data_IF_549868450993
#
_entry.id   IF_549868450993
#
_cell.length_a   1.000
_cell.length_b   1.000
_cell.length_c   1.000
_cell.angle_alpha   90.00
_cell.angle_beta   90.00
_cell.angle_gamma   90.00
#
_symmetry.space_group_name_H-M   'P 1'
#
loop_
_entity.id
_entity.type
_entity.pdbx_description
1 polymer ?
#
# COMPACT_ATOMS: atom_id res chain seq x y z
N UNK A 1 46.55 -37.60 52.54
CA UNK A 1 46.05 -36.72 50.87
C UNK A 1 45.39 -35.77 51.85
N UNK A 2 45.32 -34.30 51.81
CA UNK A 2 44.87 -33.37 51.64
C UNK A 2 43.85 -32.90 50.99
N UNK A 3 42.55 -32.81 51.52
CA UNK A 3 41.39 -32.12 50.54
C UNK A 3 41.48 -30.60 50.24
N UNK A 4 41.68 -29.95 48.89
CA UNK A 4 42.07 -28.88 48.85
C UNK A 4 40.26 -28.25 48.30
N UNK A 5 39.74 -27.30 50.21
CA UNK A 5 37.99 -26.92 49.40
C UNK A 5 38.54 -25.05 49.01
N UNK A 6 38.33 -25.25 47.44
CA UNK A 6 37.67 -24.29 46.97
C UNK A 6 37.01 -23.00 47.88
N UNK A 7 37.32 -21.59 47.87
CA UNK A 7 35.49 -20.95 48.10
C UNK A 7 34.76 -20.55 47.15
N UNK A 8 33.62 -20.68 47.27
CA UNK A 8 32.43 -20.07 46.54
C UNK A 8 32.21 -18.96 46.29
N UNK A 9 32.94 -18.60 45.41
CA UNK A 9 32.62 -16.72 44.69
C UNK A 9 31.34 -16.52 43.94
N UNK A 10 30.83 -15.92 44.94
CA UNK A 10 29.48 -15.17 44.83
C UNK A 10 29.56 -14.58 43.46
N UNK A 11 28.53 -14.55 42.11
CA UNK A 11 28.61 -13.37 41.07
C UNK A 11 28.54 -12.36 41.86
N UNK A 12 28.68 -11.32 40.77
CA UNK A 12 28.57 -10.14 41.28
C UNK A 12 27.08 -9.20 40.97
N UNK A 13 26.65 -9.26 42.46
CA UNK A 13 24.93 -8.87 42.08
C UNK A 13 25.54 -7.08 41.30
N UNK A 14 24.48 -7.83 40.17
CA UNK A 14 23.93 -6.97 39.33
C UNK A 14 23.66 -5.80 40.00
N UNK A 15 23.74 -4.85 40.50
CA UNK A 15 22.83 -3.95 41.20
C UNK A 15 21.64 -3.66 40.23
N UNK A 16 20.53 -3.69 41.03
CA UNK A 16 19.43 -3.13 40.62
C UNK A 16 18.83 -1.26 40.73
N UNK A 17 19.89 -0.98 39.67
CA UNK A 17 19.82 -0.09 39.32
C UNK A 17 18.74 0.40 38.23
N UNK A 18 17.44 0.93 38.73
CA UNK A 18 16.05 1.95 37.65
C UNK A 18 16.54 2.20 36.22
N UNK A 19 16.96 0.62 35.09
CA UNK A 19 16.65 1.49 33.99
C UNK A 19 15.35 1.62 33.98
N UNK A 20 15.79 3.10 33.19
CA UNK A 20 14.86 4.35 32.77
C UNK A 20 14.70 3.34 31.35
N UNK A 21 13.35 2.33 30.95
CA UNK A 21 12.90 1.77 30.32
C UNK A 21 13.32 2.41 28.55
N UNK A 22 14.23 1.85 27.99
CA UNK A 22 15.22 1.86 26.83
C UNK A 22 14.08 2.32 26.17
N UNK A 23 13.21 2.82 25.51
CA UNK A 23 12.36 3.64 25.04
C UNK A 23 12.83 2.31 23.55
N UNK A 24 12.12 1.37 23.35
CA UNK A 24 11.62 0.27 22.65
C UNK A 24 11.06 1.25 21.38
N UNK A 25 11.70 1.92 20.25
CA UNK A 25 10.89 2.00 19.15
C UNK A 25 9.66 1.90 19.42
N UNK A 26 8.58 2.72 19.41
CA UNK A 26 7.35 2.24 19.08
C UNK A 26 7.39 1.43 17.97
N UNK A 27 7.19 -0.01 17.68
CA UNK A 27 6.59 -0.57 16.22
C UNK A 27 5.18 0.13 16.23
N UNK A 28 5.31 1.20 15.71
CA UNK A 28 3.99 1.73 14.97
C UNK A 28 3.37 0.80 14.02
N UNK A 29 1.91 0.65 13.81
CA UNK A 29 1.40 0.06 13.40
C UNK A 29 1.15 0.80 12.08
N UNK A 30 1.54 0.08 10.59
CA UNK A 30 0.76 1.09 9.56
C UNK A 30 -0.73 1.45 9.78
N UNK A 31 -0.70 3.01 9.50
CA UNK A 31 -2.02 3.29 8.87
C UNK A 31 -2.57 2.95 7.56
N UNK A 32 -3.73 2.60 7.50
CA UNK A 32 -4.49 2.74 6.27
C UNK A 32 -6.00 3.07 6.08
N UNK A 33 -6.00 4.09 5.23
CA UNK A 33 -6.62 5.28 4.75
C UNK A 33 -7.50 4.87 3.47
N UNK A 34 -8.33 4.84 3.32
CA UNK A 34 -9.74 4.90 1.92
C UNK A 34 -10.03 6.28 1.48
N UNK A 35 -9.60 6.59 0.48
CA UNK A 35 -10.72 8.00 0.24
C UNK A 35 -11.31 7.78 -1.42
N UNK A 36 -12.54 7.77 -0.86
CA UNK A 36 -13.75 7.58 -1.73
C UNK A 36 -13.77 8.19 -3.33
N UNK A 37 -14.24 8.39 -4.54
CA UNK A 37 -14.51 8.66 -5.38
C UNK A 37 -15.13 10.56 -4.98
N UNK A 38 -15.77 10.90 -3.99
CA UNK A 38 -16.41 11.76 -3.60
C UNK A 38 -15.05 12.67 -2.61
N UNK A 39 -14.03 12.32 -2.80
CA UNK A 39 -12.80 12.56 -1.52
C UNK A 39 -13.35 12.35 0.20
N UNK A 40 -14.49 11.54 0.15
CA UNK A 40 -14.75 11.19 1.89
C UNK A 40 -13.71 10.53 2.21
N UNK A 41 -12.74 10.76 3.29
CA UNK A 41 -11.72 9.39 3.84
C UNK A 41 -12.11 8.85 4.90
N UNK A 42 -12.01 7.31 4.91
CA UNK A 42 -12.15 6.41 5.54
C UNK A 42 -11.38 5.53 6.20
N UNK A 43 -11.13 5.95 7.50
CA UNK A 43 -9.72 5.05 8.17
C UNK A 43 -10.47 3.71 7.99
N UNK A 44 -9.17 3.09 7.91
CA UNK A 44 -9.49 1.06 8.19
C UNK A 44 -8.82 0.66 9.10
N UNK A 45 -8.02 1.41 9.49
CA UNK A 45 -7.34 0.95 11.22
C UNK A 45 -7.72 1.82 12.41
N UNK A 46 -8.84 2.41 12.54
CA UNK A 46 -9.56 3.52 13.08
C UNK A 46 -10.39 2.43 14.16
N UNK A 47 -10.62 2.23 15.15
CA UNK A 47 -11.53 0.62 16.20
C UNK A 47 -12.88 2.03 16.04
N UNK A 48 -12.38 2.93 16.61
CA UNK A 48 -13.53 4.06 17.17
C UNK A 48 -14.63 4.40 15.86
N UNK A 49 -14.23 4.27 14.48
CA UNK A 49 -14.87 4.13 13.60
C UNK A 49 -16.23 3.20 13.57
N UNK A 50 -15.52 2.40 14.33
CA UNK A 50 -16.85 0.78 14.58
C UNK A 50 -16.56 0.17 13.32
N UNK A 51 -15.54 0.17 12.23
CA UNK A 51 -14.90 -1.13 11.90
C UNK A 51 -13.62 -0.61 12.02
N UNK A 52 -12.64 -1.89 11.66
CA UNK A 52 -11.37 -2.08 11.44
C UNK A 52 -10.81 -3.05 10.58
N UNK A 53 -8.98 -2.99 10.62
CA UNK A 53 -8.90 -4.00 9.14
C UNK A 53 -8.33 -5.15 10.19
N UNK A 54 -8.74 -6.50 9.52
CA UNK A 54 -8.06 -7.62 10.60
C UNK A 54 -6.65 -7.86 10.02
N UNK A 55 -5.80 -8.01 11.14
CA UNK A 55 -4.44 -7.89 10.99
C UNK A 55 -4.21 -9.24 10.12
N UNK A 56 -4.56 -10.89 10.16
CA UNK A 56 -4.31 -12.00 9.48
C UNK A 56 -4.84 -11.81 8.14
N UNK A 57 -5.23 -11.16 7.52
CA UNK A 57 -5.65 -11.11 5.76
C UNK A 57 -5.89 -10.09 4.52
N UNK A 58 -4.82 -9.20 5.22
CA UNK A 58 -4.55 -7.95 4.39
C UNK A 58 -3.92 -8.77 2.80
N UNK A 59 -3.79 -9.13 1.66
CA UNK A 59 -2.96 -9.63 0.77
C UNK A 59 -2.84 -8.78 -0.74
N UNK A 60 -1.38 -9.04 -1.34
CA UNK A 60 -1.61 -8.27 -2.49
C UNK A 60 -1.22 -7.20 -2.23
N UNK A 61 -0.15 -6.67 -1.29
CA UNK A 61 0.45 -5.47 -0.76
C UNK A 61 1.90 -5.37 -1.52
N UNK A 62 2.16 -6.59 -1.91
CA UNK A 62 3.95 -6.96 -2.51
C UNK A 62 4.10 -6.35 -3.49
N UNK A 63 4.68 -7.41 -4.37
CA UNK A 63 5.34 -6.88 -5.61
C UNK A 63 4.42 -7.22 -6.56
N UNK A 64 4.29 -6.31 -7.63
CA UNK A 64 3.23 -6.35 -8.84
C UNK A 64 3.55 -7.33 -9.60
N UNK A 65 2.46 -8.26 -9.73
CA UNK A 65 2.80 -9.61 -10.83
C UNK A 65 2.54 -9.32 -11.99
N UNK A 66 3.92 -9.88 -12.40
CA UNK A 66 4.27 -9.82 -14.01
C UNK A 66 3.61 -11.33 -14.97
N UNK A 67 3.34 -11.08 -16.03
CA UNK A 67 3.31 -12.24 -17.02
C UNK A 67 4.51 -12.48 -17.09
N UNK A 68 5.44 -13.58 -17.57
CA UNK A 68 6.47 -13.35 -18.19
C UNK A 68 6.60 -14.61 -19.72
N UNK A 69 6.90 -13.89 -20.50
CA UNK A 69 7.18 -14.96 -21.65
C UNK A 69 8.66 -15.35 -22.03
N UNK A 70 8.65 -16.57 -22.41
CA UNK A 70 10.04 -16.99 -21.85
C UNK A 70 10.43 -17.93 -23.59
N UNK A 71 11.57 -18.01 -23.72
CA UNK A 71 12.11 -18.66 -24.85
C UNK A 71 13.08 -20.14 -24.23
N UNK A 72 12.78 -21.16 -24.33
CA UNK A 72 12.98 -22.37 -23.77
C UNK A 72 14.49 -23.06 -24.95
N UNK A 73 15.38 -23.06 -24.13
CA UNK A 73 17.20 -22.88 -24.46
C UNK A 73 17.15 -24.85 -24.90
N UNK A 74 18.08 -25.16 -25.97
CA UNK A 74 17.86 -26.76 -26.92
C UNK A 74 18.36 -27.29 -25.40
N UNK A 75 19.53 -27.17 -24.52
CA UNK A 75 20.49 -27.23 -23.51
C UNK A 75 19.37 -27.38 -22.05
N UNK A 76 18.27 -27.17 -21.79
CA UNK A 76 17.18 -26.67 -20.31
C UNK A 76 18.15 -25.11 -20.20
N UNK A 77 17.36 -24.44 -19.73
CA UNK A 77 16.58 -23.49 -18.90
C UNK A 77 15.82 -22.54 -19.97
N UNK A 78 15.37 -21.30 -20.28
CA UNK A 78 14.70 -20.39 -20.46
C UNK A 78 15.43 -18.98 -20.82
N UNK A 79 15.21 -18.25 -21.81
CA UNK A 79 15.76 -16.45 -22.06
C UNK A 79 14.53 -15.97 -21.73
N UNK A 80 14.25 -15.20 -20.59
CA UNK A 80 13.13 -14.34 -20.68
C UNK A 80 12.83 -13.60 -21.95
N UNK A 81 11.77 -13.02 -22.53
CA UNK A 81 11.75 -12.22 -23.45
C UNK A 81 11.04 -11.03 -23.05
N UNK A 82 9.69 -10.96 -22.83
CA UNK A 82 9.16 -10.21 -22.25
C UNK A 82 8.42 -10.05 -20.91
N UNK A 83 8.29 -9.14 -20.18
CA UNK A 83 7.65 -8.95 -18.72
C UNK A 83 6.77 -8.28 -18.88
N UNK A 84 5.23 -8.42 -19.08
CA UNK A 84 4.06 -7.56 -18.67
C UNK A 84 3.67 -7.31 -17.50
N UNK A 85 3.23 -6.16 -16.65
CA UNK A 85 2.73 -6.20 -15.63
C UNK A 85 1.21 -6.67 -15.79
N UNK A 86 0.70 -7.08 -14.75
CA UNK A 86 -0.41 -7.63 -14.84
C UNK A 86 -1.66 -6.84 -13.73
N UNK A 87 -2.75 -6.43 -13.55
CA UNK A 87 -3.72 -5.60 -13.31
C UNK A 87 -3.69 -6.86 -11.85
N UNK A 88 -3.64 -5.94 -10.54
CA UNK A 88 -2.96 -6.01 -9.30
C UNK A 88 -4.89 -6.29 -8.35
N UNK A 89 -4.89 -7.69 -7.72
CA UNK A 89 -6.04 -7.60 -6.47
C UNK A 89 -5.82 -7.20 -5.28
N UNK A 90 -5.81 -6.60 -4.13
CA UNK A 90 -5.85 -6.49 -3.27
C UNK A 90 -6.76 -7.05 -2.19
N UNK A 91 -6.80 -7.81 -1.75
CA UNK A 91 -8.09 -8.63 -0.62
C UNK A 91 -7.52 -7.55 0.53
N UNK A 92 -8.60 -7.34 0.89
CA UNK A 92 -8.71 -6.45 2.29
C UNK A 92 -10.09 -6.80 3.13
N UNK A 93 -9.22 -7.73 4.25
CA UNK A 93 -10.38 -8.04 4.99
C UNK A 93 -10.77 -6.71 6.11
N UNK A 94 -12.14 -6.58 6.08
CA UNK A 94 -12.60 -5.67 7.40
C UNK A 94 -13.54 -5.85 8.22
N UNK A 95 -13.25 -5.68 9.59
CA UNK A 95 -14.07 -6.11 10.59
C UNK A 95 -15.25 -4.98 10.80
N UNK A 96 -16.72 -5.18 10.85
CA UNK A 96 -17.31 -3.93 11.23
C UNK A 96 -18.60 -4.33 12.36
N UNK A 97 -18.59 -3.45 13.41
CA UNK A 97 -19.13 -4.06 14.30
C UNK A 97 -20.45 -2.36 15.03
N UNK A 98 -21.48 -2.66 15.91
CA UNK A 98 -22.16 -1.35 16.13
C UNK A 98 -22.72 -2.07 17.66
N UNK A 99 -22.35 -1.17 18.59
CA UNK A 99 -23.60 -1.40 19.86
C UNK A 99 -25.24 -1.82 19.89
N UNK A 100 -25.86 -1.34 18.68
CA UNK A 100 -27.22 -2.20 18.28
C UNK A 100 -27.21 -2.50 16.79
N UNK A 101 -27.84 -3.15 15.98
CA UNK A 101 -27.95 -3.71 14.83
C UNK A 101 -28.13 -2.51 14.06
N UNK A 102 -28.95 -1.81 14.07
CA UNK A 102 -28.78 -0.83 13.63
C UNK A 102 -28.25 0.51 12.83
N UNK A 103 -26.97 1.01 14.05
CA UNK A 103 -25.73 0.96 13.72
C UNK A 103 -24.74 0.42 13.15
N UNK A 104 -24.88 -0.75 13.35
CA UNK A 104 -24.09 -1.97 12.45
C UNK A 104 -24.57 -1.83 11.28
N UNK A 105 -25.51 -1.92 10.66
CA UNK A 105 -26.44 -1.84 9.06
C UNK A 105 -26.04 -0.31 9.06
N UNK A 106 -26.24 0.29 9.35
CA UNK A 106 -26.01 1.78 9.23
C UNK A 106 -24.27 2.12 8.53
N UNK A 107 -23.19 1.53 9.56
CA UNK A 107 -22.07 1.50 9.19
C UNK A 107 -21.59 0.30 7.89
N UNK A 108 -21.94 -0.43 7.82
CA UNK A 108 -22.05 -1.67 7.10
C UNK A 108 -22.43 -1.21 5.40
N UNK A 109 -23.76 -0.52 5.16
CA UNK A 109 -24.20 0.02 3.91
C UNK A 109 -23.30 1.34 3.65
N UNK A 110 -22.89 2.15 4.58
CA UNK A 110 -22.04 3.50 4.22
C UNK A 110 -20.33 2.64 3.97
N UNK A 111 -20.10 1.85 4.66
CA UNK A 111 -18.60 1.62 3.78
C UNK A 111 -19.11 1.01 2.25
N UNK A 112 -20.21 0.05 2.25
CA UNK A 112 -20.40 -0.48 1.30
C UNK A 112 -20.86 0.62 -0.44
N UNK A 113 -21.08 1.80 0.51
CA UNK A 113 -21.73 2.35 -0.44
C UNK A 113 -20.44 3.07 -1.27
N UNK A 114 -19.41 3.79 0.12
CA UNK A 114 -18.39 3.85 -0.27
C UNK A 114 -17.63 3.48 -1.28
N UNK A 115 -17.20 2.02 -1.07
CA UNK A 115 -16.79 1.53 -1.90
C UNK A 115 -16.81 1.12 -3.15
N UNK A 116 -18.73 0.50 -3.23
CA UNK A 116 -18.92 0.84 -4.84
C UNK A 116 -19.09 1.96 -5.41
N UNK A 117 -19.06 3.36 -5.42
CA UNK A 117 -19.39 4.31 -5.88
C UNK A 117 -18.06 4.39 -6.56
N UNK A 118 -16.72 3.42 -6.98
CA UNK A 118 -15.85 3.38 -7.52
C UNK A 118 -16.44 2.38 -8.73
N UNK A 119 -17.55 2.11 -9.11
CA UNK A 119 -18.32 1.25 -10.05
C UNK A 119 -19.21 2.26 -10.91
N UNK A 120 -19.49 3.37 -10.67
CA UNK A 120 -20.29 4.84 -10.94
C UNK A 120 -19.57 5.30 -12.24
N UNK A 121 -20.29 5.88 -12.89
CA UNK A 121 -19.44 7.07 -13.69
C UNK A 121 -19.76 8.40 -13.25
N UNK A 122 -18.32 9.13 -13.12
CA UNK A 122 -18.23 10.32 -12.46
C UNK A 122 -18.88 11.43 -14.23
N UNK A 123 -18.67 12.70 -13.46
CA UNK A 123 -18.90 13.59 -14.32
C UNK A 123 -18.56 13.44 -15.63
N UNK A 124 -17.28 12.94 -16.27
CA UNK A 124 -16.48 12.91 -17.19
C UNK A 124 -16.92 11.59 -18.12
N UNK A 125 -17.92 10.62 -17.52
CA UNK A 125 -18.56 9.11 -18.08
C UNK A 125 -16.99 8.07 -17.94
N UNK A 126 -16.02 8.70 -17.43
CA UNK A 126 -15.68 7.28 -16.63
C UNK A 126 -15.62 7.27 -15.27
N UNK A 127 -15.11 5.85 -15.09
CA UNK A 127 -15.26 5.14 -13.57
C UNK A 127 -14.21 6.12 -12.62
N UNK A 128 -14.49 6.31 -11.83
CA UNK A 128 -13.71 7.09 -10.83
C UNK A 128 -13.22 6.23 -9.73
N UNK A 129 -11.31 5.99 -9.68
CA UNK A 129 -11.10 4.44 -8.62
C UNK A 129 -11.28 5.62 -7.54
N UNK A 130 -11.20 4.63 -6.10
CA UNK A 130 -11.25 4.98 -4.83
C UNK A 130 -9.53 4.93 -4.52
N UNK A 131 -8.61 5.76 -3.47
CA UNK A 131 -7.05 5.77 -3.36
C UNK A 131 -7.63 5.12 -1.80
N UNK A 132 -6.31 3.95 -2.24
CA UNK A 132 -5.99 3.52 -0.98
C UNK A 132 -4.73 3.78 -0.82
N UNK A 133 -4.56 4.50 0.60
CA UNK A 133 -3.21 5.13 1.35
C UNK A 133 -2.75 3.78 2.13
N UNK A 134 -1.35 3.80 2.64
CA UNK A 134 -0.93 2.92 3.79
C UNK A 134 0.16 4.04 3.76
N UNK A 135 -0.01 4.75 5.44
CA UNK A 135 1.12 5.18 5.75
C UNK A 135 1.95 4.37 7.21
N UNK A 136 3.60 4.22 7.05
CA UNK A 136 4.11 3.91 7.59
C UNK A 136 4.34 4.55 9.28
N UNK A 137 5.26 4.03 10.11
CA UNK A 137 5.58 4.68 11.37
C UNK A 137 6.76 5.74 11.02
N UNK A 138 7.56 5.07 10.36
CA UNK A 138 9.04 5.57 9.55
C UNK A 138 8.55 7.30 8.55
N UNK A 139 7.13 7.64 8.70
CA UNK A 139 6.77 8.47 7.94
C UNK A 139 6.18 8.30 6.11
N UNK A 140 6.93 7.07 5.76
CA UNK A 140 6.87 6.57 4.29
C UNK A 140 5.28 6.63 4.08
N UNK A 141 5.07 7.29 2.67
CA UNK A 141 3.74 6.81 2.30
C UNK A 141 3.05 6.19 1.19
N UNK A 142 2.43 5.71 0.97
CA UNK A 142 2.12 5.38 -0.91
C UNK A 142 0.91 4.95 -1.03
N UNK A 143 -0.05 5.27 -2.33
CA UNK A 143 -1.25 5.17 -2.36
C UNK A 143 -1.03 4.42 -3.66
N UNK A 144 -2.45 3.60 -3.79
CA UNK A 144 -2.72 2.76 -5.05
C UNK A 144 -4.48 3.33 -5.50
N UNK A 145 -4.96 2.93 -6.38
CA UNK A 145 -5.92 3.24 -7.70
C UNK A 145 -6.41 2.23 -7.27
N UNK A 146 -7.48 2.34 -6.48
CA UNK A 146 -8.39 0.61 -6.03
C UNK A 146 -10.01 0.90 -6.71
N UNK A 147 -10.65 0.14 -7.20
CA UNK A 147 -12.07 -0.23 -7.62
C UNK A 147 -12.76 -1.40 -7.13
N UNK A 148 -13.48 -1.30 -6.39
CA UNK A 148 -14.27 -2.74 -5.65
C UNK A 148 -14.80 -3.48 -7.20
N UNK A 149 -14.42 -4.90 -6.46
CA UNK A 149 -15.04 -5.83 -7.28
C UNK A 149 -16.08 -6.75 -6.06
N UNK A 150 -15.53 -7.24 -5.56
CA UNK A 150 -16.47 -7.94 -4.55
C UNK A 150 -16.46 -8.37 -2.86
N UNK A 151 -16.92 -8.73 -2.55
CA UNK A 151 -16.45 -8.77 -0.46
C UNK A 151 -17.80 -8.33 0.44
N UNK A 152 -18.64 -8.27 0.28
CA UNK A 152 -19.88 -7.41 1.26
C UNK A 152 -20.49 -8.29 1.07
N UNK A 153 -20.53 -9.51 1.40
CA UNK A 153 -21.67 -10.74 1.70
C UNK A 153 -21.54 -11.03 2.99
N UNK A 154 -20.36 -10.92 3.59
CA UNK A 154 -20.60 -11.37 5.63
C UNK A 154 -20.00 -12.64 5.37
N UNK A 155 -19.39 -12.70 6.71
CA UNK A 155 -19.11 -14.20 6.60
C UNK A 155 -19.85 -15.42 7.21
N UNK A 156 -20.98 -15.63 7.24
CA UNK A 156 -21.93 -16.02 7.24
C UNK A 156 -21.66 -16.88 8.26
N UNK A 157 -21.06 -16.51 9.06
CA UNK A 157 -20.73 -17.57 10.22
C UNK A 157 -21.76 -17.03 11.79
N UNK A 158 -21.94 -18.17 12.43
CA UNK A 158 -23.51 -18.35 13.51
C UNK A 158 -22.67 -17.33 14.32
N UNK A 159 -24.06 -16.12 14.35
CA UNK A 159 -23.45 -15.37 15.38
C UNK A 159 -22.94 -14.09 14.66
N UNK A 160 -22.65 -13.94 13.36
CA UNK A 160 -22.56 -13.03 12.54
C UNK A 160 -23.68 -12.08 11.82
N UNK A 161 -24.12 -10.86 11.07
CA UNK A 161 -24.65 -10.20 11.00
C UNK A 161 -25.68 -9.47 11.89
N UNK A 162 -25.56 -9.79 13.33
CA UNK A 162 -26.59 -9.32 14.64
C UNK A 162 -26.10 -7.84 14.90
N UNK A 163 -25.02 -7.91 15.26
CA UNK A 163 -24.39 -6.46 15.67
C UNK A 163 -22.54 -6.07 14.95
N UNK A 164 -22.48 -7.16 14.40
CA UNK A 164 -20.98 -7.55 13.99
C UNK A 164 -21.35 -8.56 12.83
N UNK A 165 -19.82 -8.20 11.84
CA UNK A 165 -19.85 -9.24 10.41
C UNK A 165 -18.62 -8.85 9.91
N UNK A 166 -17.64 -9.55 9.29
CA UNK A 166 -16.57 -9.64 8.48
C UNK A 166 -16.99 -9.20 6.62
N UNK A 167 -16.06 -8.61 6.16
CA UNK A 167 -16.23 -8.28 4.74
C UNK A 167 -14.94 -8.44 4.49
N UNK A 168 -14.70 -9.42 3.40
CA UNK A 168 -13.16 -9.38 2.48
C UNK A 168 -13.56 -9.22 1.26
N UNK A 169 -13.11 -7.96 1.29
CA UNK A 169 -13.15 -6.95 0.41
C UNK A 169 -11.99 -7.63 -1.03
N UNK A 170 -12.42 -7.79 -2.25
CA UNK A 170 -11.49 -7.53 -3.25
C UNK A 170 -11.66 -6.08 -4.09
N UNK A 171 -9.81 -5.42 -4.11
CA UNK A 171 -10.11 -4.65 -4.25
C UNK A 171 -9.27 -4.74 -5.91
N UNK A 172 -9.65 -4.33 -6.93
CA UNK A 172 -8.82 -4.24 -8.39
C UNK A 172 -8.45 -3.10 -8.70
N UNK A 173 -7.49 -3.50 -8.92
CA UNK A 173 -5.82 -1.81 -9.74
C UNK A 173 -6.00 -2.16 -11.01
N UNK A 174 -6.33 -1.21 -11.38
CA UNK A 174 -5.75 -1.12 -13.13
C UNK A 174 -4.39 -1.11 -13.40
N UNK A 175 -3.74 0.22 -12.59
CA UNK A 175 -2.72 -0.12 -12.27
C UNK A 175 -1.59 -0.51 -11.13
N UNK A 176 -1.36 -1.42 -11.16
CA UNK A 176 -0.72 -2.47 -9.76
C UNK A 176 0.37 -1.92 -9.30
N UNK A 177 0.64 -0.63 -9.70
CA UNK A 177 1.98 0.09 -8.69
C UNK A 177 1.54 0.75 -7.76
N UNK A 178 2.66 0.85 -6.71
CA UNK A 178 2.15 2.12 -5.56
C UNK A 178 2.74 3.20 -6.32
N UNK A 179 2.11 4.32 -6.41
CA UNK A 179 2.13 5.81 -6.23
C UNK A 179 2.99 6.33 -4.71
N UNK A 180 3.85 7.08 -4.79
CA UNK A 180 4.14 8.40 -3.84
C UNK A 180 2.96 9.18 -4.04
N UNK A 181 1.97 9.81 -2.70
CA UNK A 181 1.07 10.28 -2.48
C UNK A 181 1.32 12.06 -2.85
N UNK A 182 2.24 12.27 -2.93
CA UNK A 182 3.29 13.46 -2.76
C UNK A 182 3.69 13.84 -4.16
N UNK A 183 2.88 14.43 -5.35
CA UNK A 183 3.50 14.71 -5.87
C UNK A 183 4.49 15.67 -6.60
N UNK A 184 5.65 15.16 -6.82
CA UNK A 184 6.59 15.77 -8.09
C UNK A 184 6.51 16.51 -9.12
N UNK A 185 6.13 17.44 -9.26
CA UNK A 185 6.01 18.30 -10.67
C UNK A 185 7.40 18.69 -11.39
N UNK A 186 7.88 18.58 -11.95
CA UNK A 186 8.85 19.57 -12.85
C UNK A 186 8.27 20.31 -13.83
N UNK A 187 8.40 21.52 -13.99
CA UNK A 187 8.18 22.87 -15.17
C UNK A 187 9.22 22.77 -16.08
N UNK A 188 8.92 22.11 -17.64
CA UNK A 188 9.59 22.73 -18.19
C UNK A 188 8.86 23.81 -19.25
N UNK A 189 10.02 25.04 -18.65
CA UNK A 189 9.77 25.62 -20.32
C UNK A 189 10.60 25.49 -20.96
N UNK A 190 10.42 25.89 -22.41
CA UNK A 190 11.77 26.01 -23.75
C UNK A 190 11.85 27.73 -23.43
N UNK A 191 12.94 28.11 -23.88
CA UNK A 191 13.27 29.10 -24.14
C UNK A 191 13.12 29.90 -25.07
N UNK A 192 13.36 31.22 -25.47
CA UNK A 192 13.06 31.74 -27.04
C UNK A 192 13.30 30.89 -28.25
N UNK A 193 12.30 30.28 -28.63
CA UNK A 193 12.52 29.47 -29.79
C UNK A 193 13.63 29.68 -31.33
N UNK A 194 14.46 29.48 -30.94
CA UNK A 194 15.37 29.93 -32.58
C UNK A 194 14.98 28.40 -33.63
N UNK A 195 15.23 29.13 -34.78
CA UNK A 195 15.05 28.43 -35.75
C UNK A 195 16.20 27.06 -35.65
N UNK A 196 16.04 26.05 -35.61
CA UNK A 196 16.85 24.77 -35.75
C UNK A 196 17.70 24.60 -36.96
N UNK A 197 17.32 25.18 -38.22
CA UNK A 197 18.17 25.86 -39.61
C UNK A 197 19.19 26.78 -39.41
N UNK A 198 19.22 27.79 -37.69
CA UNK A 198 20.28 28.73 -38.24
C UNK A 198 20.44 29.06 -36.44
N UNK A 199 21.65 29.00 -36.27
CA UNK A 199 23.15 27.87 -37.10
C UNK A 199 22.39 26.61 -37.25
N UNK A 200 22.63 26.30 -38.36
CA UNK A 200 22.95 24.35 -38.55
C UNK A 200 23.89 23.98 -37.04
N UNK A 201 23.24 23.24 -36.16
CA UNK A 201 24.20 22.93 -34.77
C UNK A 201 25.01 21.55 -35.48
N UNK A 202 25.96 21.23 -35.40
CA UNK A 202 26.48 20.19 -35.61
C UNK A 202 26.32 19.51 -34.55
N UNK A 203 25.33 18.56 -34.44
CA UNK A 203 24.99 17.32 -33.21
C UNK A 203 25.44 16.02 -33.71
N UNK A 204 26.26 15.96 -32.56
CA UNK A 204 27.24 14.45 -32.93
C UNK A 204 25.64 13.64 -31.95
N UNK A 205 25.83 12.00 -32.62
CA UNK A 205 24.70 11.47 -32.11
C UNK A 205 24.82 11.15 -30.45
N UNK A 206 25.68 11.62 -29.48
CA UNK A 206 26.22 11.56 -28.16
C UNK A 206 25.69 12.38 -27.30
N UNK A 207 25.37 14.17 -28.15
CA UNK A 207 25.14 15.18 -26.99
C UNK A 207 23.86 15.19 -26.87
N UNK A 208 23.83 15.15 -25.62
CA UNK A 208 22.07 15.59 -25.16
C UNK A 208 22.18 17.12 -24.44
N UNK A 209 21.83 18.09 -25.07
CA UNK A 209 21.24 19.71 -25.11
C UNK A 209 20.38 19.45 -23.78
N UNK A 210 21.35 19.51 -22.25
CA UNK A 210 20.56 19.78 -21.37
C UNK A 210 19.68 18.26 -20.46
N UNK A 211 20.59 18.24 -19.59
CA UNK A 211 20.09 16.87 -18.66
C UNK A 211 19.66 17.38 -17.78
N UNK A 212 18.29 17.22 -16.94
CA UNK A 212 17.98 17.18 -15.81
C UNK A 212 17.33 15.68 -15.17
N UNK A 213 18.15 15.32 -14.04
CA UNK A 213 17.91 13.92 -13.75
C UNK A 213 16.46 14.14 -12.41
N UNK A 214 15.32 13.57 -13.04
CA UNK A 214 14.10 13.34 -12.32
C UNK A 214 14.69 12.12 -11.37
N UNK A 215 14.57 12.10 -9.95
CA UNK A 215 14.52 10.86 -8.78
C UNK A 215 12.80 10.57 -9.22
N UNK A 216 12.37 9.52 -9.12
CA UNK A 216 11.23 9.10 -9.52
C UNK A 216 11.28 7.88 -8.07
N UNK A 217 10.69 8.68 -6.91
CA UNK A 217 10.95 7.47 -5.57
C UNK A 217 10.11 6.45 -6.06
N UNK A 218 8.85 5.97 -7.13
CA UNK A 218 8.16 5.23 -7.68
C UNK A 218 8.77 3.99 -7.41
N UNK A 219 7.54 2.92 -7.63
CA UNK A 219 8.30 1.56 -8.38
C UNK A 219 8.92 1.58 -9.61
N UNK A 220 8.45 2.40 -9.94
CA UNK A 220 8.86 2.41 -11.72
C UNK A 220 9.74 3.50 -12.25
N UNK A 221 10.51 3.26 -12.83
CA UNK A 221 11.88 4.36 -13.69
C UNK A 221 11.72 4.37 -14.60
#
# INVERSE_FOLDING_TARGET
MPLITAPVVTPPDTGGGGSTPVPLPEIGFATATYTDPTGTVWPLTDESAGWFTLADGVSGLGATPYELTTDAHPRGGARLRYASPQPRAIVWPLYVYGETHVEFIGRWRALATAFTRTLREGPDGRRTPGWLEIARPDGTRRRIAVYYREGFEGRGAKGSGIVSDAAALTLWCEDPYWADPVEVAEHRETGSLSSFFTPYPTISSSQVLGSTEVTNPGDVI
#
